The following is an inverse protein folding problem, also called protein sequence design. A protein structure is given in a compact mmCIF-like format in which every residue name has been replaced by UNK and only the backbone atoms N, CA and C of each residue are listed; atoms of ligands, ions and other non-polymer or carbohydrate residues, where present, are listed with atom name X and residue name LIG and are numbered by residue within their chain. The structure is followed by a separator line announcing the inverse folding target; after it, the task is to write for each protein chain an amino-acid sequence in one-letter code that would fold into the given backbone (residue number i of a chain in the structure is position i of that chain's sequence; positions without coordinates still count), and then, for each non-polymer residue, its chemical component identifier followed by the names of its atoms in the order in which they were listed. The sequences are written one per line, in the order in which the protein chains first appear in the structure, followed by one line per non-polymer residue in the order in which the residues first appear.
data_IF_697639047590
#
_entry.id   IF_697639047590
#
_cell.length_a   1.000
_cell.length_b   1.000
_cell.length_c   1.000
_cell.angle_alpha   90.00
_cell.angle_beta   90.00
_cell.angle_gamma   90.00
#
_symmetry.space_group_name_H-M   'P 1'
#
loop_
_entity.id
_entity.type
_entity.pdbx_description
1 polymer ?
#
# COMPACT_ATOMS: atom_id res chain seq x y z
N UNK A 1 -5.08 -15.23 -33.86
CA UNK A 1 -6.15 -14.92 -33.19
C UNK A 1 -6.02 -14.96 -31.93
N UNK A 2 -6.43 -13.52 -31.47
CA UNK A 2 -5.70 -13.52 -29.88
C UNK A 2 -6.70 -13.82 -28.75
N UNK A 3 -6.75 -15.00 -28.51
CA UNK A 3 -7.58 -15.64 -27.60
C UNK A 3 -8.07 -14.78 -26.00
N UNK A 4 -8.36 -14.09 -26.12
CA UNK A 4 -9.26 -13.30 -24.89
C UNK A 4 -9.21 -13.89 -23.79
N UNK A 5 -8.47 -13.31 -22.75
CA UNK A 5 -8.19 -14.03 -21.31
C UNK A 5 -9.80 -13.88 -20.89
N UNK A 6 -10.49 -14.95 -20.65
CA UNK A 6 -11.98 -14.97 -19.66
C UNK A 6 -11.39 -15.50 -18.47
N UNK A 7 -11.22 -14.49 -17.27
CA UNK A 7 -10.77 -14.58 -15.90
C UNK A 7 -12.45 -15.56 -15.98
N UNK A 8 -12.24 -16.56 -15.02
CA UNK A 8 -13.59 -16.78 -14.06
C UNK A 8 -13.53 -16.36 -12.94
N UNK A 9 -14.23 -15.02 -12.86
CA UNK A 9 -14.12 -14.15 -11.66
C UNK A 9 -14.99 -14.64 -10.46
N UNK A 10 -15.55 -16.09 -10.62
CA UNK A 10 -17.20 -16.09 -10.24
C UNK A 10 -16.37 -17.14 -8.23
N UNK A 11 -14.99 -17.03 -7.97
CA UNK A 11 -15.06 -18.25 -7.00
C UNK A 11 -14.38 -17.70 -5.90
N UNK A 12 -13.34 -16.47 -5.80
CA UNK A 12 -11.97 -16.15 -5.07
C UNK A 12 -12.99 -15.34 -4.34
N UNK A 13 -13.54 -15.30 -2.57
CA UNK A 13 -14.08 -14.69 -1.90
C UNK A 13 -13.48 -13.23 -1.93
N UNK A 14 -14.57 -12.27 -1.66
CA UNK A 14 -13.66 -10.74 -1.72
C UNK A 14 -14.09 -10.08 -0.27
N UNK A 15 -13.10 -8.98 0.51
CA UNK A 15 -13.28 -8.81 1.62
C UNK A 15 -12.85 -7.02 1.11
N UNK A 16 -13.88 -6.39 1.80
CA UNK A 16 -13.70 -5.04 1.61
C UNK A 16 -12.36 -4.71 2.53
N UNK A 17 -11.98 -4.15 2.30
CA UNK A 17 -10.44 -3.57 2.68
C UNK A 17 -10.83 -2.58 3.77
N UNK A 18 -11.70 -1.40 3.49
CA UNK A 18 -12.03 -0.18 4.12
C UNK A 18 -13.53 -0.78 5.21
N UNK A 19 -14.27 -1.51 5.05
CA UNK A 19 -14.82 -1.78 6.08
C UNK A 19 -14.10 -3.00 7.27
N UNK A 20 -13.47 -3.66 6.55
CA UNK A 20 -12.25 -4.27 7.72
C UNK A 20 -11.90 -3.59 8.87
N UNK A 21 -11.24 -2.61 7.95
CA UNK A 21 -10.56 -1.47 8.62
C UNK A 21 -11.56 -0.30 9.72
N UNK A 22 -12.53 -0.38 9.49
CA UNK A 22 -14.05 0.31 10.21
C UNK A 22 -14.17 -0.85 11.82
N UNK A 23 -14.18 -2.57 11.22
CA UNK A 23 -14.37 -3.08 12.16
C UNK A 23 -13.22 -3.13 13.04
N UNK A 24 -12.05 -2.98 12.46
CA UNK A 24 -10.58 -3.48 13.38
C UNK A 24 -10.22 -2.34 14.40
N UNK A 25 -10.92 -1.12 14.05
CA UNK A 25 -10.96 0.13 14.64
C UNK A 25 -11.76 -0.09 15.61
N UNK A 26 -12.96 -0.41 15.49
CA UNK A 26 -14.49 -0.41 16.30
C UNK A 26 -13.62 -1.33 17.49
N UNK A 27 -12.83 -2.33 17.53
CA UNK A 27 -12.76 -3.59 18.26
C UNK A 27 -11.73 -3.04 18.73
N UNK A 28 -10.79 -2.81 18.67
CA UNK A 28 -9.57 -1.71 19.48
C UNK A 28 -10.20 -0.63 20.03
N UNK A 29 -11.15 -0.17 19.66
CA UNK A 29 -11.61 1.33 21.09
C UNK A 29 -12.41 0.54 21.93
N UNK A 30 -12.61 -0.56 21.80
CA UNK A 30 -13.46 -1.00 23.14
C UNK A 30 -12.78 -1.25 24.11
N UNK A 31 -11.49 -1.68 23.97
CA UNK A 31 -9.96 -1.81 24.97
C UNK A 31 -9.51 -0.43 25.24
N UNK A 32 -9.25 0.60 23.81
CA UNK A 32 -8.39 2.15 23.89
C UNK A 32 -9.03 2.44 23.90
N UNK A 33 -9.80 3.34 25.58
CA UNK A 33 -10.26 4.77 24.83
C UNK A 33 -9.08 5.66 24.65
N UNK A 34 -8.19 5.70 24.50
CA UNK A 34 -7.09 6.79 23.81
C UNK A 34 -7.46 6.89 22.18
N UNK A 35 -7.81 5.69 21.71
CA UNK A 35 -8.14 6.20 20.38
C UNK A 35 -10.19 7.02 19.73
N UNK A 36 -8.83 7.77 19.23
CA UNK A 36 -10.38 8.55 18.62
C UNK A 36 -10.14 8.62 16.95
N UNK A 37 -11.58 8.87 16.43
CA UNK A 37 -11.45 8.72 14.99
C UNK A 37 -12.12 10.59 14.69
N UNK A 38 -11.08 11.06 13.50
CA UNK A 38 -11.40 12.53 12.83
C UNK A 38 -11.39 12.00 11.51
N UNK A 39 -12.54 12.77 11.22
CA UNK A 39 -12.94 12.56 9.43
C UNK A 39 -13.28 13.80 8.88
N UNK A 40 -13.03 14.44 7.49
CA UNK A 40 -13.00 15.68 6.99
C UNK A 40 -14.38 15.21 6.33
N UNK A 41 -15.88 14.97 6.69
CA UNK A 41 -17.14 14.93 6.06
C UNK A 41 -17.62 13.56 5.62
N UNK A 42 -16.47 12.50 5.79
CA UNK A 42 -16.29 11.25 4.78
C UNK A 42 -16.11 9.44 5.84
N UNK A 43 -16.68 10.20 6.55
CA UNK A 43 -17.17 8.96 7.77
C UNK A 43 -17.93 7.62 7.27
N UNK A 44 -19.20 7.98 6.41
CA UNK A 44 -19.78 6.49 5.79
C UNK A 44 -18.86 6.46 4.42
N UNK A 45 -17.99 7.17 3.82
CA UNK A 45 -17.16 6.90 2.57
C UNK A 45 -16.14 5.95 2.86
N UNK A 46 -15.51 6.54 3.85
CA UNK A 46 -14.07 5.59 4.62
C UNK A 46 -14.66 4.82 5.72
N UNK A 47 -16.03 3.98 5.69
CA UNK A 47 -16.32 3.02 6.59
C UNK A 47 -16.20 3.12 8.36
N UNK A 48 -15.98 4.27 8.82
CA UNK A 48 -16.52 4.84 9.61
C UNK A 48 -17.24 4.07 11.06
N UNK A 49 -18.08 3.77 10.33
CA UNK A 49 -19.39 3.49 11.03
C UNK A 49 -19.64 2.59 11.92
N UNK A 50 -18.55 1.58 11.79
CA UNK A 50 -18.87 0.30 13.02
C UNK A 50 -18.12 1.32 14.20
N UNK A 51 -16.97 1.95 13.97
CA UNK A 51 -16.43 2.77 15.04
C UNK A 51 -17.69 3.61 16.10
N UNK A 52 -17.95 4.80 14.57
CA UNK A 52 -18.92 5.54 15.42
C UNK A 52 -20.15 4.86 16.14
N UNK A 53 -21.23 4.18 15.53
CA UNK A 53 -21.45 3.13 16.33
C UNK A 53 -21.18 2.57 17.94
N UNK A 54 -19.61 2.44 17.97
CA UNK A 54 -19.34 1.86 18.89
C UNK A 54 -18.86 2.91 20.00
N UNK A 55 -18.42 3.88 19.15
CA UNK A 55 -17.62 5.13 20.10
C UNK A 55 -18.06 6.44 19.59
N UNK A 56 -19.18 6.87 19.52
CA UNK A 56 -19.92 7.96 18.88
C UNK A 56 -19.47 9.13 19.80
N UNK A 57 -19.06 9.47 20.29
CA UNK A 57 -18.33 10.18 21.67
C UNK A 57 -17.05 10.55 21.22
N UNK A 58 -16.20 9.39 20.60
CA UNK A 58 -14.86 9.53 20.24
C UNK A 58 -14.78 9.99 18.62
N UNK A 59 -15.88 10.48 17.54
CA UNK A 59 -15.45 10.41 16.66
C UNK A 59 -15.58 11.99 16.29
N UNK A 60 -14.79 12.48 15.55
CA UNK A 60 -14.84 13.97 15.49
C UNK A 60 -14.89 14.32 13.74
N UNK A 61 -16.07 14.96 13.58
CA UNK A 61 -16.06 15.53 12.12
C UNK A 61 -15.65 17.23 11.83
N UNK A 62 -14.61 16.90 10.88
CA UNK A 62 -14.08 18.66 10.58
C UNK A 62 -14.71 19.52 9.72
N UNK A 63 -15.61 19.12 9.07
CA UNK A 63 -16.25 19.16 7.57
C UNK A 63 -15.27 18.69 6.58
N UNK A 64 -15.59 19.12 5.55
CA UNK A 64 -14.63 19.22 4.40
C UNK A 64 -13.51 20.03 4.68
N UNK A 65 -12.63 19.72 5.07
CA UNK A 65 -11.50 20.43 5.39
C UNK A 65 -10.15 19.61 5.89
N UNK A 66 -9.94 19.00 4.80
CA UNK A 66 -8.33 17.63 4.85
C UNK A 66 -7.12 18.42 5.86
N UNK A 67 -6.72 20.12 5.65
CA UNK A 67 -5.48 19.94 6.51
C UNK A 67 -6.28 20.83 7.75
N UNK A 68 -7.36 21.15 8.01
CA UNK A 68 -7.88 21.12 9.48
C UNK A 68 -7.83 19.68 9.85
N UNK A 69 -8.53 18.74 9.26
CA UNK A 69 -8.54 16.99 9.77
C UNK A 69 -7.06 17.22 10.28
N UNK A 70 -5.89 16.78 9.79
CA UNK A 70 -4.68 16.86 9.60
C UNK A 70 -4.05 17.57 10.87
N UNK A 71 -4.18 18.67 11.07
CA UNK A 71 -3.87 20.18 12.15
C UNK A 71 -4.69 19.42 13.68
N UNK A 72 -5.89 18.93 13.60
CA UNK A 72 -6.57 18.33 14.60
C UNK A 72 -6.37 17.43 15.40
N UNK A 73 -5.63 16.24 14.64
CA UNK A 73 -5.05 14.68 14.57
C UNK A 73 -4.13 15.05 15.35
N UNK A 74 -2.96 15.84 14.66
CA UNK A 74 -2.02 16.46 15.35
C UNK A 74 -1.43 16.74 16.67
N UNK A 75 -3.03 17.87 16.95
CA UNK A 75 -3.08 18.57 18.04
C UNK A 75 -3.72 17.21 19.38
N UNK A 76 -4.86 16.30 18.75
CA UNK A 76 -5.03 15.31 19.84
C UNK A 76 -3.99 14.49 20.11
N UNK A 77 -3.10 14.22 18.89
CA UNK A 77 -1.95 13.03 19.18
C UNK A 77 -1.14 13.69 20.38
N UNK A 78 -0.85 15.48 20.05
CA UNK A 78 0.29 15.73 21.35
C UNK A 78 -0.56 15.82 22.65
N UNK A 79 -1.90 16.03 22.53
CA UNK A 79 -2.19 15.53 23.44
C UNK A 79 -2.49 14.20 24.23
N UNK A 80 -1.93 12.92 23.97
CA UNK A 80 -1.47 11.48 24.44
C UNK A 80 -3.17 11.14 24.02
N UNK A 81 -3.85 11.22 22.72
CA UNK A 81 -4.39 10.10 22.06
C UNK A 81 -4.35 10.12 21.26
N UNK A 82 -4.89 8.75 20.52
CA UNK A 82 -4.47 8.33 19.02
C UNK A 82 -5.21 8.21 18.06
N UNK A 83 -5.47 9.37 17.23
CA UNK A 83 -5.88 9.73 16.40
C UNK A 83 -5.85 9.36 15.00
N UNK A 84 -6.90 8.66 14.60
CA UNK A 84 -7.06 8.29 13.21
C UNK A 84 -7.44 8.67 12.35
N UNK A 85 -7.13 9.27 11.46
CA UNK A 85 -7.65 10.72 10.62
C UNK A 85 -7.90 9.84 9.67
N UNK A 86 -9.27 9.81 8.88
CA UNK A 86 -9.89 9.03 7.45
C UNK A 86 -10.55 9.88 6.68
N UNK A 87 -9.38 10.10 5.42
CA UNK A 87 -9.99 10.65 4.40
C UNK A 87 -9.68 9.52 3.11
N UNK A 88 -10.12 10.33 2.03
CA UNK A 88 -10.03 9.81 0.68
C UNK A 88 -7.99 10.09 0.43
N UNK A 89 -7.24 8.96 -0.25
CA UNK A 89 -5.85 9.00 -0.21
C UNK A 89 -5.09 10.22 -0.89
N UNK A 90 -6.26 10.62 -1.80
CA UNK A 90 -5.57 11.91 -3.21
C UNK A 90 -5.93 12.93 -1.82
N UNK A 91 -6.81 13.11 -1.36
CA UNK A 91 -6.70 14.43 -0.14
C UNK A 91 -5.70 14.36 1.12
N UNK A 92 -5.84 13.04 1.50
CA UNK A 92 -4.63 13.43 2.54
C UNK A 92 -3.29 13.13 1.88
N UNK A 93 -3.22 13.15 1.03
CA UNK A 93 -1.61 13.08 0.35
C UNK A 93 -1.26 14.44 -0.15
N UNK A 94 -2.27 15.21 -0.84
CA UNK A 94 -1.90 16.30 -1.24
C UNK A 94 -2.95 17.55 -1.39
N UNK A 95 -3.66 17.14 -0.91
CA UNK A 95 -4.49 18.35 -0.07
C UNK A 95 -3.88 18.95 1.33
N UNK A 96 -3.36 18.18 2.01
CA UNK A 96 -3.21 18.12 3.70
C UNK A 96 -1.82 17.85 3.53
N UNK A 97 -0.71 17.66 2.33
CA UNK A 97 0.81 17.53 2.07
C UNK A 97 1.30 18.74 3.57
N UNK A 98 0.96 19.81 3.73
CA UNK A 98 2.14 20.58 4.36
C UNK A 98 2.19 20.30 5.60
N UNK A 99 0.45 19.87 6.24
CA UNK A 99 0.27 19.78 7.67
C UNK A 99 0.31 18.53 8.08
N UNK A 100 0.36 17.24 7.20
CA UNK A 100 0.88 15.63 6.98
C UNK A 100 2.48 16.16 7.44
N UNK A 101 3.23 16.91 6.82
CA UNK A 101 4.51 16.80 7.06
C UNK A 101 4.94 17.55 8.00
N UNK A 102 4.65 18.69 8.12
CA UNK A 102 4.78 19.41 9.68
C UNK A 102 4.09 19.22 10.73
N UNK A 103 2.90 18.84 10.72
CA UNK A 103 2.32 19.13 12.13
C UNK A 103 2.03 17.59 12.13
N UNK A 104 2.59 16.86 11.86
CA UNK A 104 2.03 15.19 11.83
C UNK A 104 3.53 14.66 11.98
N UNK A 105 4.47 14.41 10.28
CA UNK A 105 5.55 13.62 10.51
C UNK A 105 7.08 14.12 10.63
N UNK A 106 7.28 15.52 10.89
CA UNK A 106 8.03 16.12 10.99
C UNK A 106 8.48 16.78 12.61
N UNK A 107 7.39 16.44 13.58
CA UNK A 107 7.18 16.32 14.97
C UNK A 107 7.18 14.60 15.62
N UNK A 108 6.94 13.94 14.60
CA UNK A 108 6.91 12.29 14.84
C UNK A 108 5.34 12.49 15.95
N UNK A 109 4.52 12.83 15.95
CA UNK A 109 3.27 12.29 16.72
C UNK A 109 2.91 11.08 16.33
N UNK A 110 2.28 10.63 17.55
CA UNK A 110 1.22 9.06 17.16
C UNK A 110 0.08 9.76 16.82
N UNK A 111 -0.15 10.00 15.47
CA UNK A 111 -1.25 10.22 14.85
C UNK A 111 -1.40 8.71 13.33
N UNK A 112 -2.67 8.47 13.38
CA UNK A 112 -2.52 7.51 11.91
C UNK A 112 -3.40 7.91 11.01
N UNK A 113 -2.80 7.91 9.74
CA UNK A 113 -3.86 8.53 8.41
C UNK A 113 -4.07 6.90 7.73
N UNK A 114 -5.58 7.08 7.67
CA UNK A 114 -6.18 6.01 6.90
C UNK A 114 -6.82 6.73 5.56
N UNK A 115 -5.92 6.24 4.79
CA UNK A 115 -6.42 6.77 3.38
C UNK A 115 -6.75 5.86 2.37
N UNK A 116 -8.16 5.97 2.26
CA UNK A 116 -9.07 5.25 1.35
C UNK A 116 -8.91 5.06 0.16
N UNK A 117 -9.73 4.53 -0.63
CA UNK A 117 -9.87 5.10 -2.33
C UNK A 117 -8.49 5.35 -2.84
N UNK A 118 -7.75 4.56 -2.67
CA UNK A 118 -6.25 4.57 -3.27
C UNK A 118 -5.88 4.09 -4.75
N UNK A 119 -5.18 4.34 -5.06
CA UNK A 119 -4.74 4.77 -6.79
C UNK A 119 -5.77 4.87 -7.17
N UNK A 120 -6.29 3.93 -8.94
CA UNK A 120 -7.79 4.07 -9.49
C UNK A 120 -8.85 3.71 -9.17
N UNK A 121 -8.98 2.78 -7.53
CA UNK A 121 -9.57 2.19 -6.80
C UNK A 121 -11.21 3.12 -6.78
N UNK A 122 -11.29 4.48 -7.32
CA UNK A 122 -12.77 5.14 -7.06
C UNK A 122 -13.22 4.82 -8.46
N UNK A 123 -12.38 4.82 -9.67
CA UNK A 123 -12.68 4.37 -11.23
C UNK A 123 -14.11 5.50 -11.14
N UNK A 124 -15.31 5.76 -10.86
CA UNK A 124 -16.26 6.62 -11.53
C UNK A 124 -15.77 8.00 -11.42
N UNK A 125 -15.32 8.35 -10.17
CA UNK A 125 -15.16 9.90 -9.45
C UNK A 125 -14.01 10.27 -10.24
N UNK A 126 -13.63 9.89 -11.41
CA UNK A 126 -12.12 10.43 -12.31
C UNK A 126 -10.67 10.54 -11.68
N UNK A 127 -10.07 11.57 -12.76
CA UNK A 127 -9.34 11.66 -12.12
C UNK A 127 -8.73 11.89 -11.13
N UNK A 128 -9.69 13.49 -10.87
CA UNK A 128 -9.57 14.19 -9.38
C UNK A 128 -9.49 13.68 -8.21
N UNK A 129 -9.78 12.15 -8.49
CA UNK A 129 -10.17 11.17 -6.82
C UNK A 129 -8.81 10.12 -7.20
N UNK A 130 -8.08 10.11 -8.53
CA UNK A 130 -7.45 9.11 -8.21
C UNK A 130 -6.12 9.36 -7.54
N UNK A 131 -5.51 8.31 -6.33
CA UNK A 131 -4.54 9.14 -6.12
C UNK A 131 -3.47 8.21 -6.41
N UNK A 132 -2.71 8.72 -7.43
CA UNK A 132 -1.77 7.88 -8.08
C UNK A 132 -0.09 8.51 -8.14
N UNK A 133 0.09 9.59 -6.83
CA UNK A 133 1.13 10.12 -6.51
C UNK A 133 1.48 10.17 -5.03
N UNK A 134 0.96 9.29 -4.24
CA UNK A 134 0.21 9.30 -3.10
C UNK A 134 1.40 8.99 -2.48
N UNK A 135 1.90 7.58 -2.70
CA UNK A 135 3.26 6.77 -2.32
C UNK A 135 4.49 7.63 -2.72
N UNK A 136 4.79 8.58 -3.48
CA UNK A 136 5.76 9.54 -4.18
C UNK A 136 5.86 10.25 -2.46
N UNK A 137 4.51 11.03 -2.65
CA UNK A 137 4.44 12.25 -1.65
C UNK A 137 5.02 11.63 0.17
N UNK A 138 4.29 10.61 0.26
CA UNK A 138 4.35 10.21 1.52
C UNK A 138 5.80 9.34 1.73
N UNK A 139 5.96 9.09 0.88
CA UNK A 139 7.63 8.03 1.55
C UNK A 139 8.67 9.29 1.08
N UNK A 140 8.64 10.22 0.88
CA UNK A 140 9.52 11.37 0.84
C UNK A 140 9.27 11.64 2.15
N UNK A 141 8.73 12.09 3.17
CA UNK A 141 7.76 12.40 4.42
C UNK A 141 8.81 12.25 5.53
N UNK A 142 9.41 12.28 6.72
CA UNK A 142 10.37 12.55 7.27
C UNK A 142 9.48 10.94 8.39
N UNK A 143 9.77 10.24 9.06
CA UNK A 143 9.18 9.28 10.55
C UNK A 143 8.05 8.49 9.50
N UNK A 144 7.29 8.69 8.33
CA UNK A 144 6.05 8.37 8.25
C UNK A 144 6.17 6.84 7.99
N UNK A 145 5.90 5.77 8.77
CA UNK A 145 5.67 4.29 7.87
C UNK A 145 4.49 4.46 6.88
N UNK A 146 4.55 3.55 5.50
CA UNK A 146 3.78 3.80 4.37
C UNK A 146 3.50 2.37 4.68
N UNK A 147 2.02 2.14 4.67
CA UNK A 147 1.31 0.90 4.71
C UNK A 147 0.28 0.38 3.38
N UNK A 148 0.55 -0.55 2.46
CA UNK A 148 -0.23 -0.59 1.14
C UNK A 148 -0.90 -2.20 1.74
N UNK A 149 -2.27 -2.44 2.17
CA UNK A 149 -2.58 -3.93 2.45
C UNK A 149 -3.12 -4.60 1.26
N UNK A 150 -2.89 -5.57 1.05
CA UNK A 150 -3.38 -6.38 -0.18
C UNK A 150 -4.52 -6.46 -0.20
N UNK A 151 -5.29 -7.25 0.90
CA UNK A 151 -6.65 -7.88 1.05
C UNK A 151 -7.27 -7.36 3.08
N UNK A 152 -8.23 -7.40 3.02
CA UNK A 152 -9.00 -7.00 4.37
C UNK A 152 -8.33 -7.82 5.64
N UNK A 153 -7.35 -9.22 5.52
CA UNK A 153 -6.39 -9.45 6.27
C UNK A 153 -5.55 -8.78 6.61
N UNK A 154 -4.89 -8.25 6.01
CA UNK A 154 -3.53 -7.26 5.80
C UNK A 154 -3.84 -6.31 6.34
N UNK A 155 -5.08 -6.14 6.02
CA UNK A 155 -5.54 -4.72 6.41
C UNK A 155 -5.82 -4.53 7.36
N UNK A 156 -6.52 -5.47 8.75
CA UNK A 156 -6.99 -5.98 10.19
C UNK A 156 -5.20 -5.86 10.88
N UNK A 157 -4.05 -6.39 10.60
CA UNK A 157 -2.94 -6.15 10.56
C UNK A 157 -2.30 -4.73 10.86
N UNK A 158 -2.51 -4.30 9.21
CA UNK A 158 -2.03 -2.80 9.50
C UNK A 158 -2.42 -2.13 10.56
N UNK A 159 -3.84 -2.21 10.65
CA UNK A 159 -4.31 -1.09 11.55
C UNK A 159 -4.17 -1.63 12.68
N UNK A 160 -3.78 -2.81 13.43
CA UNK A 160 -3.18 -3.70 14.81
C UNK A 160 -1.94 -2.82 15.04
N UNK A 161 -1.28 -2.85 14.31
CA UNK A 161 0.38 -2.87 14.35
C UNK A 161 0.56 -1.26 13.83
N UNK A 162 -0.41 -0.53 13.30
CA UNK A 162 -0.30 1.32 13.48
C UNK A 162 -0.11 1.53 14.98
N UNK A 163 -1.73 1.15 15.48
CA UNK A 163 -1.80 1.23 16.95
C UNK A 163 -0.77 1.35 18.24
N UNK A 164 -0.12 -0.45 17.88
CA UNK A 164 0.65 -0.87 18.94
C UNK A 164 2.04 -0.46 18.08
N UNK A 165 2.74 0.35 17.55
CA UNK A 165 3.59 0.90 17.07
C UNK A 165 3.37 2.44 17.52
N UNK A 166 4.49 3.17 18.42
CA UNK A 166 4.48 5.00 18.04
C UNK A 166 4.73 5.58 16.86
N UNK A 167 4.42 6.66 16.49
CA UNK A 167 4.57 6.80 15.40
C UNK A 167 3.63 7.56 14.39
N UNK A 168 4.08 8.60 13.50
CA UNK A 168 2.99 8.46 12.27
C UNK A 168 2.79 7.16 11.23
N UNK A 169 1.57 6.70 10.96
CA UNK A 169 1.48 5.75 10.07
C UNK A 169 0.54 6.41 8.85
N UNK A 170 0.57 6.13 7.32
CA UNK A 170 0.05 6.49 6.65
C UNK A 170 -0.47 4.64 5.94
N UNK A 171 -1.56 3.91 6.62
CA UNK A 171 -2.80 2.95 5.42
C UNK A 171 -3.47 3.24 4.68
N UNK A 172 -2.73 2.95 3.44
CA UNK A 172 -3.02 2.91 2.01
C UNK A 172 -4.44 2.01 1.40
N UNK A 173 -5.58 1.89 1.41
CA UNK A 173 -6.65 1.31 1.28
C UNK A 173 -7.50 1.42 0.15
N UNK A 174 -7.69 0.37 -1.01
CA UNK A 174 -8.56 0.77 -2.00
C UNK A 174 -9.99 0.90 -1.33
N UNK A 175 -10.82 1.10 -2.20
CA UNK A 175 -12.10 1.69 -2.25
C UNK A 175 -13.23 0.18 -2.01
N UNK A 176 -12.85 -0.67 -2.62
CA UNK A 176 -13.70 -1.89 -2.93
C UNK A 176 -13.40 -3.05 -1.97
N UNK A 177 -13.96 -4.01 -2.65
CA UNK A 177 -13.72 -5.40 -2.32
C UNK A 177 -12.23 -6.23 -3.03
N UNK A 178 -11.54 -5.94 -2.19
CA UNK A 178 -10.35 -6.76 -2.75
C UNK A 178 -10.26 -8.59 -2.85
N UNK A 179 -9.63 -9.04 -3.70
CA UNK A 179 -9.64 -10.43 -3.53
C UNK A 179 -8.58 -11.02 -2.37
N UNK A 180 -8.93 -12.09 -1.67
CA UNK A 180 -8.70 -12.35 -0.23
C UNK A 180 -7.39 -13.21 -1.03
N UNK A 181 -6.20 -12.66 -0.33
CA UNK A 181 -4.95 -12.94 -1.30
C UNK A 181 -4.68 -14.36 0.26
N UNK A 182 -4.73 -14.01 1.64
CA UNK A 182 -4.29 -14.96 2.69
C UNK A 182 -6.03 -15.58 3.24
N UNK A 183 -5.56 -16.77 3.97
CA UNK A 183 -6.55 -17.69 4.74
C UNK A 183 -7.18 -17.33 5.72
N UNK A 184 -5.89 -16.65 6.47
CA UNK A 184 -6.39 -15.58 8.29
C UNK A 184 -5.47 -14.77 8.17
N UNK A 185 -5.78 -14.19 9.26
CA UNK A 185 -4.74 -12.88 9.75
C UNK A 185 -3.27 -13.60 10.37
N UNK A 186 -3.40 -14.74 10.53
CA UNK A 186 -2.36 -15.00 11.15
C UNK A 186 -1.21 -16.18 10.30
N UNK A 187 -0.77 -14.68 8.99
CA UNK A 187 0.27 -15.31 7.92
C UNK A 187 1.83 -14.97 8.52
N UNK A 188 2.07 -14.38 9.17
CA UNK A 188 3.44 -13.74 9.77
C UNK A 188 3.55 -12.01 9.30
N UNK A 189 2.74 -11.45 9.41
CA UNK A 189 2.75 -9.92 9.04
C UNK A 189 3.88 -9.25 9.66
N UNK A 190 4.81 -8.50 9.92
CA UNK A 190 5.66 -7.96 10.07
C UNK A 190 5.92 -6.35 9.58
N UNK A 191 5.57 -5.38 10.25
CA UNK A 191 5.82 -3.90 9.16
C UNK A 191 7.77 -3.71 9.03
N UNK A 192 7.69 -4.00 7.52
CA UNK A 192 9.32 -3.27 7.23
C UNK A 192 9.22 -4.72 6.44
N UNK A 193 8.64 -6.05 6.54
CA UNK A 193 9.39 -7.17 5.82
C UNK A 193 8.66 -7.85 5.07
N UNK A 194 8.74 -8.13 3.92
CA UNK A 194 8.24 -8.42 2.92
C UNK A 194 7.59 -9.59 2.69
N UNK A 195 6.20 -10.54 2.37
CA UNK A 195 5.81 -11.89 2.57
C UNK A 195 5.94 -12.48 1.15
N UNK A 196 6.42 -13.67 0.84
CA UNK A 196 6.50 -14.42 -0.32
C UNK A 196 5.10 -15.24 -0.37
N UNK A 197 4.65 -15.00 -1.14
CA UNK A 197 2.79 -15.04 -1.88
C UNK A 197 2.78 -16.33 -3.19
N UNK A 198 3.96 -16.72 -3.69
CA UNK A 198 3.99 -17.57 -4.10
C UNK A 198 5.75 -17.91 -4.96
N UNK A 199 6.28 -19.13 -4.41
CA UNK A 199 7.64 -19.13 -4.83
C UNK A 199 8.21 -19.69 -6.27
N UNK A 200 9.13 -18.94 -6.82
CA UNK A 200 10.11 -18.94 -7.88
C UNK A 200 11.04 -19.02 -8.27
N UNK A 201 11.98 -18.88 -9.04
CA UNK A 201 13.50 -19.13 -9.25
C UNK A 201 13.72 -18.12 -10.53
N UNK A 202 12.62 -18.01 -11.26
CA UNK A 202 13.20 -17.26 -12.73
C UNK A 202 13.18 -16.02 -12.98
N UNK A 203 11.91 -15.42 -12.62
CA UNK A 203 11.64 -13.69 -11.78
C UNK A 203 11.50 -13.99 -10.67
N UNK A 204 11.30 -12.85 -10.21
CA UNK A 204 10.91 -12.01 -8.98
C UNK A 204 9.82 -10.62 -9.33
N UNK A 205 8.44 -11.44 -8.70
CA UNK A 205 7.41 -10.10 -9.10
C UNK A 205 7.38 -9.55 -7.30
N UNK A 206 7.82 -8.16 -7.64
CA UNK A 206 7.73 -7.21 -6.14
C UNK A 206 6.07 -6.57 -6.41
N UNK A 207 5.00 -6.64 -5.87
CA UNK A 207 3.77 -6.38 -5.70
C UNK A 207 3.67 -5.45 -4.28
N UNK A 208 2.69 -4.52 -4.33
CA UNK A 208 2.13 -3.76 -3.14
C UNK A 208 0.75 -3.71 -3.22
N UNK A 209 -0.33 -3.36 -2.32
CA UNK A 209 -1.71 -3.46 -2.46
C UNK A 209 -2.76 -4.44 -3.20
N UNK A 210 -3.49 -4.09 -3.90
CA UNK A 210 -4.34 -5.35 -4.54
C UNK A 210 -3.91 -5.78 -5.31
N UNK A 211 -2.88 -5.11 -6.20
CA UNK A 211 -1.72 -6.04 -7.34
C UNK A 211 -1.16 -6.87 -7.30
N UNK A 212 -0.98 -7.22 -5.65
CA UNK A 212 -0.35 -8.45 -5.02
C UNK A 212 -0.97 -10.02 -5.84
N UNK A 213 -2.62 -10.01 -5.33
CA UNK A 213 -3.39 -10.88 -5.79
C UNK A 213 -3.46 -11.58 -7.42
N UNK A 214 -3.34 -9.93 -8.29
CA UNK A 214 -2.77 -10.23 -9.76
C UNK A 214 -1.48 -10.42 -9.92
N UNK A 215 -0.63 -10.41 -9.26
CA UNK A 215 0.75 -10.73 -9.38
C UNK A 215 0.73 -12.45 -9.39
N UNK A 216 0.18 -12.64 -8.37
CA UNK A 216 -0.02 -13.94 -7.54
C UNK A 216 -0.99 -15.06 -8.70
N UNK A 217 -2.15 -14.66 -9.01
CA UNK A 217 -2.41 -15.49 -10.35
C UNK A 217 -2.03 -15.92 -11.60
N UNK A 218 -1.37 -13.92 -11.90
CA UNK A 218 -0.45 -14.09 -13.61
C UNK A 218 0.91 -15.47 -13.25
N UNK A 219 1.55 -15.58 -12.15
CA UNK A 219 2.18 -15.94 -11.76
C UNK A 219 2.07 -17.97 -11.71
N UNK A 220 0.92 -18.33 -11.41
CA UNK A 220 0.56 -19.49 -11.62
C UNK A 220 -0.14 -19.84 -13.03
N UNK A 221 -0.56 -18.83 -13.54
CA UNK A 221 -0.88 -19.04 -14.72
C UNK A 221 0.94 -18.95 -16.16
N UNK A 222 1.62 -18.27 -15.99
CA UNK A 222 2.70 -18.94 -16.57
C UNK A 222 3.67 -20.37 -16.43
N UNK A 223 3.34 -20.33 -14.94
CA UNK A 223 3.91 -21.71 -14.32
C UNK A 223 3.49 -22.76 -15.34
N UNK A 224 1.92 -22.93 -14.95
CA UNK A 224 1.01 -23.69 -15.74
C UNK A 224 1.33 -23.68 -17.46
N UNK A 225 1.50 -22.58 -17.67
CA UNK A 225 1.27 -22.52 -19.39
C UNK A 225 2.43 -22.07 -19.78
N UNK A 226 3.59 -21.98 -19.22
CA UNK A 226 5.47 -21.87 -20.25
C UNK A 226 6.17 -22.39 -19.06
N UNK A 227 5.90 -23.53 -18.32
CA UNK A 227 6.66 -23.42 -17.23
C UNK A 227 7.83 -22.29 -16.47
N UNK A 228 7.31 -21.08 -16.70
CA UNK A 228 8.19 -20.24 -16.10
C UNK A 228 7.53 -19.99 -14.78
N UNK A 229 9.12 -19.82 -13.55
CA UNK A 229 8.45 -19.76 -12.37
C UNK A 229 8.96 -18.60 -12.08
N UNK A 230 7.85 -17.98 -11.26
CA UNK A 230 7.48 -16.48 -10.86
C UNK A 230 7.29 -16.56 -9.87
N UNK A 231 8.39 -16.00 -8.63
CA UNK A 231 8.39 -16.04 -7.69
C UNK A 231 7.37 -14.42 -7.30
N UNK A 232 6.61 -14.48 -6.18
CA UNK A 232 5.79 -13.11 -5.93
C UNK A 232 5.99 -12.36 -4.30
N UNK A 233 6.43 -11.41 -4.18
CA UNK A 233 6.83 -10.86 -3.12
C UNK A 233 5.26 -9.81 -2.89
N UNK A 234 4.71 -10.02 -1.62
CA UNK A 234 4.06 -8.40 -1.40
C UNK A 234 4.91 -7.91 -0.56
N UNK A 235 5.22 -6.61 -1.02
CA UNK A 235 5.68 -5.57 -0.54
C UNK A 235 4.72 -4.60 0.21
N UNK A 236 4.04 -5.64 1.36
CA UNK A 236 3.03 -4.59 2.05
C UNK A 236 3.51 -3.52 2.88
N UNK A 237 4.87 -3.11 3.22
CA UNK A 237 5.31 -1.86 3.76
C UNK A 237 6.48 -0.94 2.69
N UNK A 238 5.93 0.32 2.03
CA UNK A 238 6.74 0.61 1.47
C UNK A 238 8.02 1.45 1.70
N UNK A 239 7.62 1.80 3.20
CA UNK A 239 8.63 2.61 3.94
C UNK A 239 8.18 2.64 5.62
N UNK A 240 9.24 1.69 6.47
CA UNK A 240 10.55 1.08 5.60
C UNK A 240 10.46 -0.36 4.87
N UNK A 241 11.14 -0.10 3.70
CA UNK A 241 11.38 -1.18 2.93
C UNK A 241 11.76 -2.32 3.29
N UNK A 242 11.38 -3.50 2.73
CA UNK A 242 12.56 -5.05 2.70
C UNK A 242 13.76 -4.77 2.29
N UNK A 243 14.75 -4.12 2.66
CA UNK A 243 16.10 -3.95 1.69
C UNK A 243 16.44 -5.51 1.39
N UNK A 244 16.61 -6.40 2.49
CA UNK A 244 17.12 -7.51 2.21
C UNK A 244 16.20 -8.82 1.47
N UNK A 245 15.07 -8.70 1.38
CA UNK A 245 13.95 -9.46 0.44
C UNK A 245 14.06 -8.77 -0.83
N UNK A 246 14.56 -7.61 -1.60
CA UNK A 246 14.88 -7.52 -2.22
C UNK A 246 16.39 -7.60 -2.97
N UNK A 247 17.31 -7.26 -1.89
CA UNK A 247 18.85 -7.83 -2.58
C UNK A 247 18.43 -8.89 -2.73
N UNK A 248 17.76 -9.88 -1.96
CA UNK A 248 17.59 -11.68 -2.42
C UNK A 248 17.02 -11.90 -3.21
N UNK A 249 15.98 -11.23 -3.73
CA UNK A 249 14.98 -11.04 -5.27
C UNK A 249 16.48 -11.29 -6.10
N UNK A 250 17.25 -9.61 -5.93
CA UNK A 250 18.23 -9.57 -7.19
C UNK A 250 19.19 -10.65 -7.77
N UNK A 251 19.93 -11.60 -6.09
CA UNK A 251 20.61 -12.45 -6.17
C UNK A 251 20.06 -13.88 -6.69
N UNK A 252 18.83 -13.85 -6.67
CA UNK A 252 18.29 -15.39 -6.88
C UNK A 252 17.58 -15.72 -8.02
N UNK A 253 17.00 -14.08 -8.55
CA UNK A 253 16.57 -14.27 -9.85
C UNK A 253 17.05 -13.48 -10.87
N UNK A 254 16.72 -13.95 -12.84
CA UNK A 254 17.68 -13.00 -13.58
C UNK A 254 16.50 -11.97 -13.50
N UNK A 255 15.44 -11.40 -12.84
CA UNK A 255 14.98 -10.26 -13.13
C UNK A 255 13.64 -9.69 -12.12
N UNK A 256 13.55 -8.49 -12.00
CA UNK A 256 12.52 -7.85 -10.75
C UNK A 256 11.54 -7.08 -11.65
N UNK A 257 10.23 -7.68 -11.37
CA UNK A 257 9.66 -6.64 -12.51
C UNK A 257 8.55 -6.19 -10.72
N UNK A 258 8.99 -4.53 -10.95
CA UNK A 258 7.46 -4.02 -9.81
C UNK A 258 6.03 -4.00 -10.41
N UNK A 259 4.96 -4.34 -9.41
CA UNK A 259 3.39 -3.74 -9.83
C UNK A 259 3.04 -3.19 -8.88
N UNK A 260 2.72 -2.12 -9.39
CA UNK A 260 1.80 -1.05 -8.37
C UNK A 260 0.54 -0.36 -9.31
N UNK A 261 -0.72 0.36 -8.29
CA UNK A 261 -1.86 0.62 -8.79
C UNK A 261 -1.08 2.25 -8.34
N UNK A 262 0.11 3.24 -9.47
CA UNK A 262 0.42 4.20 -8.66
C UNK A 262 1.65 4.42 -10.30
N UNK A 263 1.32 5.74 -10.05
CA UNK A 263 2.46 6.62 -10.99
C UNK A 263 4.08 5.46 -10.87
N UNK A 264 4.56 5.35 -12.41
CA UNK A 264 5.94 4.77 -11.94
C UNK A 264 7.03 5.84 -11.50
N UNK A 265 6.99 7.12 -10.93
CA UNK A 265 7.50 8.04 -10.42
C UNK A 265 7.58 7.89 -8.75
N UNK A 266 8.61 7.96 -8.16
CA UNK A 266 8.36 8.22 -6.65
C UNK A 266 7.61 6.71 -5.78
N UNK A 267 6.53 5.47 -6.25
CA UNK A 267 5.79 4.76 -6.21
C UNK A 267 7.07 3.20 -5.52
N UNK A 268 6.35 2.41 -5.08
CA UNK A 268 7.28 1.02 -5.06
C UNK A 268 8.18 0.59 -6.09
N UNK A 269 8.03 0.88 -7.25
CA UNK A 269 9.49 0.88 -8.65
C UNK A 269 11.01 1.55 -8.04
N UNK A 270 9.91 2.68 -7.89
CA UNK A 270 10.97 3.86 -7.60
C UNK A 270 12.02 3.58 -6.40
N UNK A 271 11.29 3.02 -5.06
CA UNK A 271 12.03 2.49 -3.81
C UNK A 271 12.75 0.91 -4.00
N UNK A 272 12.02 0.03 -5.16
CA UNK A 272 13.03 -1.00 -4.82
C UNK A 272 14.51 -0.19 -6.10
N UNK A 273 13.79 0.36 -6.98
CA UNK A 273 15.32 0.86 -7.55
C UNK A 273 16.52 1.55 -6.60
N UNK A 274 16.04 2.54 -5.88
CA UNK A 274 16.82 3.34 -5.05
C UNK A 274 17.54 2.18 -3.56
N UNK A 275 17.10 0.77 -3.21
CA UNK A 275 17.75 0.02 -2.82
C UNK A 275 18.52 -0.96 -3.30
N UNK A 276 18.41 -1.56 -4.52
CA UNK A 276 19.32 -1.73 -6.00
C UNK A 276 20.38 -1.09 -6.03
N UNK A 277 20.04 -0.32 -6.59
CA UNK A 277 21.47 0.95 -6.86
C UNK A 277 22.27 1.34 -5.73
N UNK A 278 21.43 1.31 -4.82
CA UNK A 278 22.59 2.21 -2.98
C UNK A 278 23.76 0.25 -3.21
N UNK A 279 22.68 -0.43 -3.33
CA UNK A 279 23.63 -1.90 -2.95
C UNK A 279 24.87 -1.54 -3.44
N UNK A 280 25.06 -1.40 -4.59
CA UNK A 280 26.27 -1.86 -5.58
C UNK A 280 26.60 -2.94 -6.48
N UNK A 281 25.28 -3.64 -6.06
CA UNK A 281 25.12 -5.10 -6.47
C UNK A 281 24.53 -5.16 -7.84
N UNK A 282 23.95 -4.51 -8.49
CA UNK A 282 23.70 -4.14 -9.86
C UNK A 282 23.89 -3.16 -10.88
N UNK A 283 24.59 -3.89 -11.72
CA UNK A 283 25.12 -2.74 -12.76
C UNK A 283 24.21 -2.12 -13.46
N UNK A 284 24.32 -0.68 -13.64
CA UNK A 284 23.05 -0.13 -14.46
C UNK A 284 22.03 -0.67 -14.61
N UNK A 285 21.10 -1.10 -14.89
CA UNK A 285 20.05 -1.73 -15.91
C UNK A 285 19.59 -0.61 -16.78
N UNK A 286 18.71 -1.01 -18.21
CA UNK A 286 17.89 0.08 -18.45
C UNK A 286 16.99 -1.07 -18.20
N UNK A 287 16.35 0.60 -17.80
CA UNK A 287 14.73 0.10 -17.17
C UNK A 287 13.86 0.40 -18.74
N UNK A 288 13.69 -1.28 -18.86
CA UNK A 288 12.34 -0.72 -19.63
C UNK A 288 11.02 -0.54 -19.44
N UNK A 289 10.70 0.98 -19.47
CA UNK A 289 9.19 1.26 -18.30
C UNK A 289 8.63 1.26 -20.32
N UNK A 290 7.10 0.20 -19.65
CA UNK A 290 6.42 -0.08 -20.68
C UNK A 290 5.75 0.98 -20.66
N UNK A 291 5.14 2.39 -21.04
CA UNK A 291 3.74 2.67 -20.50
C UNK A 291 2.73 2.31 -21.37
N UNK A 292 2.08 2.03 -20.27
CA UNK A 292 0.44 1.26 -20.62
C UNK A 292 0.00 3.02 -20.96
N UNK A 293 0.18 3.43 -22.40
CA UNK A 293 -0.30 4.37 -22.52
C UNK A 293 -2.20 4.91 -22.70
N UNK A 294 -2.60 3.98 -22.44
CA UNK A 294 -4.91 4.20 -22.53
C UNK A 294 -5.02 3.58 -21.03
N UNK A 295 -4.77 3.36 -20.63
CA UNK A 295 -5.52 2.88 -18.49
C UNK A 295 -4.67 3.37 -18.04
N UNK A 296 -4.81 4.75 -16.49
CA UNK A 296 -3.76 4.91 -15.60
C UNK A 296 -3.70 3.69 -14.80
N UNK A 297 -3.92 2.76 -14.84
CA UNK A 297 -4.28 1.91 -13.14
C UNK A 297 -2.95 0.84 -12.71
N UNK A 298 -2.39 0.85 -13.81
CA UNK A 298 -1.39 0.00 -13.58
C UNK A 298 0.09 -0.02 -14.02
N UNK A 299 1.21 0.45 -13.04
CA UNK A 299 2.36 1.38 -13.63
C UNK A 299 3.28 -0.65 -13.39
N UNK A 300 4.28 -0.63 -13.90
CA UNK A 300 5.26 -1.70 -14.25
C UNK A 300 6.34 -1.27 -14.70
N UNK A 301 7.42 -1.64 -13.84
CA UNK A 301 8.91 -1.59 -13.81
C UNK A 301 9.18 -2.89 -13.75
N UNK A 302 10.35 -2.93 -14.91
CA UNK A 302 11.01 -4.37 -15.02
C UNK A 302 12.72 -3.64 -14.87
N UNK A 303 13.39 -4.38 -13.35
CA UNK A 303 14.78 -4.09 -13.34
C UNK A 303 15.51 -5.30 -14.05
N UNK A 304 16.55 -5.80 -15.01
CA UNK A 304 17.54 -6.51 -15.34
C UNK A 304 18.22 -6.08 -14.68
N UNK A 305 18.92 -7.29 -14.09
CA UNK A 305 20.47 -7.23 -13.30
C UNK A 305 21.19 -7.98 -14.38
N UNK A 306 22.46 -7.11 -15.03
CA UNK A 306 23.33 -7.05 -15.41
C UNK A 306 23.64 -8.06 -15.55
N UNK A 307 23.90 -9.36 -16.31
CA UNK A 307 24.88 -10.07 -16.44
C UNK A 307 26.31 -9.74 -17.56
N UNK A 308 27.30 -9.58 -17.19
CA UNK A 308 28.74 -9.21 -17.84
C UNK A 308 28.90 -10.43 -18.99
N UNK A 309 27.99 -9.95 -19.62
CA UNK A 309 28.68 -10.73 -21.09
C UNK A 309 29.37 -9.90 -21.67
N UNK A 310 30.53 -10.33 -21.27
CA UNK A 310 31.95 -9.95 -21.91
C UNK A 310 32.27 -10.24 -23.82
N UNK A 311 32.50 -9.34 -24.67
CA UNK A 311 32.49 -9.52 -25.95
C UNK A 311 34.08 -9.90 -26.28
N UNK A 312 33.55 -11.36 -26.56
CA UNK A 312 34.41 -12.19 -27.36
C UNK A 312 34.70 -11.32 -28.67
N UNK A 313 36.30 -10.62 -29.03
CA UNK A 313 36.71 -10.11 -30.15
C UNK A 313 36.28 -10.74 -31.15
#
# INVERSE_FOLDING_TARGET
MAGGFVYNVIETPELSTSEIYGKTLADLAKEHKEIVAVTADLATSTKLQDFTNACPDRVFNVGIAEQNMIGVAAGMARAGLVPFASTFSVFASLRAADQLHTDICYQNVNAKIIATHSGTSFGQAGSTHHAIVDLAVTRAMPNLTVICPADGYETANAVRAAYENFGPYYIRINRGFDRVLYDNEDYGFEVGKAVEVHPGTDITVIACGSCVFQAREAAKFLESADGLKVRVLNMHTIKPIDKEAILKAVQDTRRIITVEDHNIIGGLGSAVAEVVVESGKAAPSRSSVTPTSSLPSVSTRILCPWSASTPTA
#
